data_IF_837431928891
#
_entry.id   IF_837431928891
#
_cell.length_a   1.000
_cell.length_b   1.000
_cell.length_c   1.000
_cell.angle_alpha   90.00
_cell.angle_beta   90.00
_cell.angle_gamma   90.00
#
_symmetry.space_group_name_H-M   'P 1'
#
loop_
_entity.id
_entity.type
_entity.pdbx_description
1 polymer ?
#
# COMPACT_ATOMS: atom_id res chain seq x y z
N UNK A 1 -20.11 1.19 -75.46
CA UNK A 1 -19.40 1.42 -74.15
C UNK A 1 -20.37 0.66 -73.36
N UNK A 2 -20.40 -0.78 -73.45
CA UNK A 2 -21.34 -1.27 -72.31
C UNK A 2 -20.60 -2.63 -72.20
N UNK A 3 -19.78 -2.84 -72.08
CA UNK A 3 -19.11 -4.31 -71.67
C UNK A 3 -17.61 -4.42 -70.72
N UNK A 4 -17.37 -3.75 -70.11
CA UNK A 4 -16.37 -3.33 -68.97
C UNK A 4 -17.03 -3.24 -67.68
N UNK A 5 -18.06 -2.83 -66.89
CA UNK A 5 -18.80 -2.60 -66.21
C UNK A 5 -18.83 -3.99 -65.09
N UNK A 6 -19.58 -4.93 -65.87
CA UNK A 6 -20.25 -6.08 -64.76
C UNK A 6 -19.25 -6.23 -64.38
N UNK A 7 -17.38 -7.12 -65.12
CA UNK A 7 -17.35 -7.76 -63.72
C UNK A 7 -16.22 -6.74 -62.57
N UNK A 8 -16.06 -5.63 -62.69
CA UNK A 8 -16.13 -5.04 -61.30
C UNK A 8 -16.98 -4.35 -60.19
N UNK A 9 -18.28 -4.69 -60.55
CA UNK A 9 -19.27 -4.56 -59.80
C UNK A 9 -19.63 -5.99 -59.21
N UNK A 10 -19.54 -6.95 -60.03
CA UNK A 10 -19.06 -8.63 -59.01
C UNK A 10 -18.11 -8.63 -58.44
N UNK A 11 -17.18 -7.87 -58.71
CA UNK A 11 -15.49 -7.98 -57.63
C UNK A 11 -15.79 -6.83 -56.80
N UNK A 12 -16.63 -5.75 -56.84
CA UNK A 12 -17.41 -5.02 -55.55
C UNK A 12 -18.42 -5.48 -54.26
N UNK A 13 -19.33 -6.22 -55.17
CA UNK A 13 -19.94 -6.63 -54.50
C UNK A 13 -19.60 -8.05 -53.20
N UNK A 14 -18.19 -9.06 -54.19
CA UNK A 14 -18.27 -10.12 -53.76
C UNK A 14 -17.28 -9.39 -52.64
N UNK A 15 -16.28 -8.27 -52.71
CA UNK A 15 -15.80 -7.49 -51.39
C UNK A 15 -16.60 -6.85 -50.37
N UNK A 16 -18.15 -6.32 -50.33
CA UNK A 16 -18.89 -5.93 -49.84
C UNK A 16 -19.58 -7.15 -49.14
N UNK A 17 -19.77 -8.19 -49.53
CA UNK A 17 -19.76 -9.23 -48.51
C UNK A 17 -18.85 -10.16 -48.00
N UNK A 18 -17.98 -10.11 -48.30
CA UNK A 18 -16.64 -10.21 -47.58
C UNK A 18 -16.28 -9.29 -46.04
N UNK A 19 -16.63 -8.58 -46.24
CA UNK A 19 -17.15 -7.11 -45.40
C UNK A 19 -17.70 -7.03 -44.19
N UNK A 20 -18.60 -7.31 -44.73
CA UNK A 20 -19.91 -7.86 -44.16
C UNK A 20 -19.89 -8.62 -43.23
N UNK A 21 -19.10 -9.88 -43.20
CA UNK A 21 -19.04 -10.89 -43.07
C UNK A 21 -18.05 -11.25 -41.92
N UNK A 22 -17.03 -10.13 -42.31
CA UNK A 22 -16.09 -9.52 -41.04
C UNK A 22 -16.41 -8.88 -40.07
N UNK A 23 -17.23 -7.69 -40.39
CA UNK A 23 -17.81 -6.92 -39.47
C UNK A 23 -19.41 -8.06 -38.10
N UNK A 24 -19.87 -9.45 -38.78
CA UNK A 24 -20.31 -9.82 -37.98
C UNK A 24 -19.60 -10.28 -37.72
N UNK A 25 -18.60 -11.28 -38.45
CA UNK A 25 -17.30 -11.96 -37.33
C UNK A 25 -17.00 -11.49 -36.10
N UNK A 26 -16.61 -9.77 -36.07
CA UNK A 26 -16.05 -9.24 -35.55
C UNK A 26 -17.41 -8.95 -34.17
N UNK A 27 -18.22 -8.61 -34.17
CA UNK A 27 -19.72 -7.83 -33.72
C UNK A 27 -19.36 -9.48 -33.03
N UNK A 28 -19.89 -10.59 -33.36
CA UNK A 28 -19.81 -11.59 -32.54
C UNK A 28 -18.30 -12.67 -31.93
N UNK A 29 -17.40 -11.42 -31.93
CA UNK A 29 -16.37 -11.96 -31.51
C UNK A 29 -16.61 -10.96 -30.10
N UNK A 30 -16.86 -9.57 -30.49
CA UNK A 30 -17.30 -8.85 -29.44
C UNK A 30 -17.76 -9.34 -28.35
N UNK A 31 -19.41 -9.41 -28.94
CA UNK A 31 -20.04 -10.40 -28.01
C UNK A 31 -19.70 -11.56 -27.09
N UNK A 32 -18.48 -12.34 -27.68
CA UNK A 32 -17.79 -13.42 -27.20
C UNK A 32 -17.48 -13.00 -25.91
N UNK A 33 -15.95 -12.07 -26.53
CA UNK A 33 -15.63 -11.26 -24.98
C UNK A 33 -15.98 -10.79 -24.70
N UNK A 34 -17.25 -10.25 -24.57
CA UNK A 34 -18.39 -9.12 -23.52
C UNK A 34 -19.01 -10.55 -22.60
N UNK A 35 -19.25 -11.33 -23.20
CA UNK A 35 -19.67 -12.96 -22.42
C UNK A 35 -19.24 -13.63 -21.41
N UNK A 36 -17.60 -13.76 -21.98
CA UNK A 36 -16.33 -13.99 -21.46
C UNK A 36 -15.69 -13.05 -20.11
N UNK A 37 -16.29 -11.64 -20.53
CA UNK A 37 -16.02 -10.69 -19.42
C UNK A 37 -16.76 -10.95 -18.02
N UNK A 38 -18.62 -11.44 -18.22
CA UNK A 38 -19.30 -11.47 -16.92
C UNK A 38 -20.09 -12.86 -17.02
N UNK A 39 -18.85 -13.69 -17.23
CA UNK A 39 -19.17 -15.03 -16.55
C UNK A 39 -18.34 -14.71 -15.07
N UNK A 40 -18.72 -15.87 -14.09
CA UNK A 40 -17.95 -15.92 -12.83
C UNK A 40 -16.85 -16.05 -13.10
N UNK A 41 -15.90 -15.05 -12.78
CA UNK A 41 -14.45 -15.40 -13.14
C UNK A 41 -13.84 -17.01 -12.24
N UNK A 42 -14.22 -18.12 -12.96
CA UNK A 42 -13.61 -19.07 -12.26
C UNK A 42 -12.16 -19.27 -12.14
N UNK A 43 -11.72 -18.94 -10.69
CA UNK A 43 -10.56 -19.21 -10.42
C UNK A 43 -10.25 -20.58 -10.71
N UNK A 44 -8.88 -20.60 -11.42
CA UNK A 44 -8.20 -21.53 -12.10
C UNK A 44 -7.95 -22.85 -10.97
N UNK A 45 -9.01 -23.56 -10.80
CA UNK A 45 -8.89 -24.94 -10.47
C UNK A 45 -7.61 -25.76 -10.58
N UNK A 46 -6.86 -25.72 -9.86
CA UNK A 46 -5.58 -26.37 -9.50
C UNK A 46 -4.50 -25.44 -9.81
N UNK A 47 -3.38 -24.53 -9.13
CA UNK A 47 -2.42 -24.47 -8.72
C UNK A 47 -1.85 -25.58 -8.26
N UNK A 48 -1.08 -26.61 -8.83
CA UNK A 48 -0.46 -27.55 -8.73
C UNK A 48 1.01 -27.75 -7.63
N UNK A 49 0.44 -28.30 -6.93
CA UNK A 49 1.95 -28.65 -5.14
C UNK A 49 0.72 -27.57 -4.43
N UNK A 50 0.20 -28.02 -3.60
CA UNK A 50 -0.93 -27.49 -3.00
C UNK A 50 0.01 -27.21 -1.56
N UNK A 51 0.29 -26.10 -0.86
CA UNK A 51 0.25 -25.48 0.49
C UNK A 51 -0.92 -26.84 1.16
N UNK A 52 -0.25 -27.00 2.32
CA UNK A 52 -1.61 -27.10 3.47
C UNK A 52 -1.44 -26.58 4.06
N UNK A 53 -2.48 -25.40 3.86
CA UNK A 53 -2.99 -23.78 4.32
C UNK A 53 -3.89 -24.43 5.95
N UNK A 54 -4.38 -25.24 6.08
CA UNK A 54 -4.71 -25.92 7.13
C UNK A 54 -3.72 -26.31 8.52
N UNK A 55 -2.43 -26.82 7.62
CA UNK A 55 -1.59 -27.32 8.77
C UNK A 55 -1.22 -25.88 9.02
N UNK A 56 -1.08 -24.53 8.08
CA UNK A 56 -0.75 -23.17 8.65
C UNK A 56 -1.58 -22.85 10.07
N UNK A 57 -2.63 -22.72 10.27
CA UNK A 57 -3.38 -22.56 10.82
C UNK A 57 -5.22 -22.85 10.24
N UNK A 58 -5.68 -23.54 11.55
CA UNK A 58 -7.17 -23.27 11.02
C UNK A 58 -8.02 -22.03 10.88
N UNK A 59 -7.88 -21.42 11.04
CA UNK A 59 -7.84 -19.62 11.48
C UNK A 59 -7.87 -19.55 9.67
N UNK A 60 -6.84 -19.65 9.13
CA UNK A 60 -6.32 -19.88 7.69
C UNK A 60 -7.70 -19.24 6.33
N UNK A 61 -7.58 -18.19 5.60
CA UNK A 61 -8.09 -17.78 5.09
C UNK A 61 -8.34 -18.71 3.81
N UNK A 62 -7.31 -19.86 2.94
CA UNK A 62 -7.73 -21.02 2.09
C UNK A 62 -7.69 -22.24 2.43
N UNK A 63 -7.11 -21.85 4.19
CA UNK A 63 -7.99 -23.37 4.78
C UNK A 63 -9.82 -23.14 4.83
N UNK A 64 -10.31 -22.20 5.44
CA UNK A 64 -11.68 -21.98 5.44
C UNK A 64 -12.42 -22.24 4.41
N UNK A 65 -12.02 -21.05 3.03
CA UNK A 65 -12.64 -20.68 2.16
C UNK A 65 -12.14 -21.16 0.81
N UNK A 66 -10.79 -21.75 0.82
CA UNK A 66 -10.11 -21.91 -0.23
C UNK A 66 -10.63 -23.64 -0.88
N UNK A 67 -11.56 -24.27 -0.46
CA UNK A 67 -12.31 -25.11 -1.16
C UNK A 67 -13.64 -24.75 -1.94
N UNK A 68 -14.58 -24.11 -1.24
CA UNK A 68 -15.77 -23.52 -1.60
C UNK A 68 -15.59 -22.09 -2.35
N UNK A 69 -14.79 -21.47 -2.63
CA UNK A 69 -14.59 -20.45 -2.92
C UNK A 69 -15.46 -19.47 -2.79
N UNK A 70 -16.85 -19.64 -1.93
CA UNK A 70 -18.51 -18.90 -1.82
C UNK A 70 -18.17 -17.65 -1.43
N UNK A 71 -18.91 -16.86 -1.96
CA UNK A 71 -19.05 -15.25 -1.42
C UNK A 71 -20.42 -15.34 -0.78
N UNK A 72 -19.88 -14.78 0.32
CA UNK A 72 -20.73 -14.48 1.57
C UNK A 72 -21.82 -13.58 1.75
N UNK A 73 -21.11 -12.70 0.93
CA UNK A 73 -22.33 -11.42 0.86
C UNK A 73 -23.51 -11.21 0.23
N UNK A 74 -24.48 -10.41 1.02
CA UNK A 74 -25.71 -10.34 0.23
C UNK A 74 -25.43 -9.00 -1.08
N UNK A 75 -26.26 -9.80 -1.84
CA UNK A 75 -26.43 -8.45 -3.22
C UNK A 75 -25.78 -8.36 -3.85
N UNK A 76 -24.20 -9.32 -4.03
CA UNK A 76 -23.07 -9.18 -5.12
C UNK A 76 -23.64 -8.74 -6.15
N UNK A 77 -22.94 -7.62 -6.56
CA UNK A 77 -22.92 -6.88 -7.78
C UNK A 77 -21.75 -7.70 -8.55
N UNK A 78 -20.63 -7.29 -8.30
CA UNK A 78 -19.32 -7.21 -8.92
C UNK A 78 -18.26 -8.11 -7.90
N UNK A 79 -17.83 -8.99 -8.34
CA UNK A 79 -16.66 -9.68 -7.37
C UNK A 79 -15.26 -10.41 -8.24
N UNK A 80 -14.43 -11.08 -8.22
CA UNK A 80 -13.76 -11.62 -8.77
C UNK A 80 -12.36 -10.75 -8.56
N UNK A 81 -10.94 -11.68 -9.28
CA UNK A 81 -9.62 -11.61 -9.41
C UNK A 81 -9.72 -10.59 -10.30
N UNK A 82 -9.00 -9.12 -9.71
CA UNK A 82 -8.92 -8.19 -11.01
C UNK A 82 -8.62 -8.33 -12.27
N UNK A 83 -9.46 -7.82 -13.29
CA UNK A 83 -8.27 -8.07 -14.92
C UNK A 83 -7.13 -7.80 -15.36
N UNK A 84 -6.31 -8.16 -15.89
CA UNK A 84 -5.21 -7.66 -16.13
C UNK A 84 -4.56 -6.20 -16.46
N UNK A 85 -5.52 -5.77 -17.33
CA UNK A 85 -5.38 -4.55 -17.12
C UNK A 85 -5.40 -3.31 -15.18
N UNK A 86 -6.57 -4.26 -14.76
CA UNK A 86 -6.27 -3.60 -13.16
C UNK A 86 -5.09 -4.51 -12.47
N UNK A 87 -4.66 -5.40 -12.46
CA UNK A 87 -3.96 -5.92 -12.29
C UNK A 87 -2.60 -5.05 -12.24
N UNK A 88 -2.31 -4.41 -13.92
CA UNK A 88 -1.27 -3.32 -14.26
C UNK A 88 -1.25 -2.43 -13.48
N UNK A 89 -2.56 -1.52 -13.54
CA UNK A 89 -2.39 -0.55 -12.84
C UNK A 89 -2.46 -0.82 -11.31
N UNK A 90 -3.17 -1.66 -10.40
CA UNK A 90 -2.30 -1.74 -8.84
C UNK A 90 -0.75 -1.27 -9.12
N UNK A 91 -0.19 -2.56 -9.89
CA UNK A 91 1.25 -2.65 -9.49
C UNK A 91 2.39 -1.66 -10.06
N UNK A 92 1.32 -0.31 -11.39
CA UNK A 92 2.27 0.65 -11.20
C UNK A 92 1.83 1.71 -10.32
N UNK A 93 0.65 2.29 -10.07
CA UNK A 93 0.57 2.88 -8.59
C UNK A 93 1.56 2.32 -7.74
N UNK A 94 1.82 1.28 -7.02
CA UNK A 94 2.06 0.69 -5.75
C UNK A 94 3.58 1.50 -6.54
N UNK A 95 4.28 0.76 -7.07
CA UNK A 95 5.35 1.19 -7.89
C UNK A 95 6.09 2.63 -8.04
N UNK A 96 5.04 3.43 -8.51
CA UNK A 96 5.36 4.29 -8.96
C UNK A 96 5.45 5.59 -7.14
N UNK A 97 4.38 5.13 -6.22
CA UNK A 97 4.66 5.46 -5.04
C UNK A 97 6.31 5.62 -4.34
N UNK A 98 6.57 3.83 -4.55
CA UNK A 98 7.57 3.47 -3.74
C UNK A 98 8.97 3.75 -4.36
N UNK A 99 9.00 4.26 -5.72
CA UNK A 99 9.62 4.96 -6.54
C UNK A 99 10.01 6.56 -6.07
N UNK A 100 9.13 7.19 -5.92
CA UNK A 100 8.65 8.35 -5.26
C UNK A 100 9.70 8.50 -4.13
N UNK A 101 9.27 7.61 -3.37
CA UNK A 101 9.77 7.16 -1.47
C UNK A 101 11.32 6.90 -2.18
N UNK A 102 11.69 6.24 -2.94
CA UNK A 102 13.07 5.73 -3.15
C UNK A 102 14.26 6.65 -3.72
N UNK A 103 13.30 7.89 -4.17
CA UNK A 103 13.84 9.21 -4.86
C UNK A 103 13.91 9.86 -3.82
N UNK A 104 13.62 10.08 -2.45
CA UNK A 104 13.26 11.07 -1.68
C UNK A 104 12.73 12.41 -2.03
N UNK A 105 11.73 11.91 -3.07
CA UNK A 105 10.48 13.04 -3.59
C UNK A 105 9.47 13.31 -2.66
N UNK A 106 9.55 12.88 -1.66
CA UNK A 106 8.38 13.15 -0.70
C UNK A 106 8.46 14.26 0.27
N UNK A 107 9.40 14.67 0.14
CA UNK A 107 10.04 15.85 1.31
C UNK A 107 9.28 15.49 2.99
N UNK A 108 8.82 14.64 3.28
CA UNK A 108 8.58 14.07 4.46
C UNK A 108 9.42 13.07 5.13
N UNK A 109 9.83 11.65 4.46
CA UNK A 109 10.90 10.96 4.84
C UNK A 109 12.40 11.15 4.23
N UNK A 110 13.08 10.68 5.62
CA UNK A 110 14.63 11.28 5.37
C UNK A 110 15.31 10.75 4.40
N UNK A 111 16.32 11.07 3.14
CA UNK A 111 16.63 10.51 1.95
C UNK A 111 16.34 10.04 1.42
N UNK A 112 16.84 9.24 0.70
CA UNK A 112 16.53 8.54 -0.36
C UNK A 112 16.96 6.89 0.02
N UNK A 113 15.88 5.59 -0.30
CA UNK A 113 16.11 4.39 -0.17
C UNK A 113 16.44 3.68 -1.28
N UNK A 114 17.79 2.84 -0.53
CA UNK A 114 19.32 2.30 -0.73
C UNK A 114 18.30 0.59 -1.80
N UNK A 115 17.58 0.02 -1.10
CA UNK A 115 17.32 -1.76 -1.11
C UNK A 115 15.45 -1.78 -1.42
N UNK A 116 14.82 -0.58 -2.33
CA UNK A 116 13.75 -0.40 -2.06
C UNK A 116 13.24 -1.48 -3.43
N UNK A 117 12.60 -2.62 -3.08
CA UNK A 117 11.93 -3.29 -4.64
C UNK A 117 10.87 -3.34 -4.87
N UNK A 118 11.19 -3.83 -6.15
CA UNK A 118 10.03 -3.95 -7.37
C UNK A 118 9.14 -4.50 -6.96
N UNK A 119 7.43 -4.17 -7.03
CA UNK A 119 6.38 -5.20 -6.57
C UNK A 119 6.42 -5.85 -7.83
N UNK A 120 5.93 -7.47 -8.13
CA UNK A 120 5.38 -8.19 -8.90
C UNK A 120 3.88 -8.82 -8.51
N UNK A 121 3.32 -8.79 -9.44
CA UNK A 121 1.80 -9.34 -9.13
C UNK A 121 2.35 -11.22 -8.86
N UNK A 122 1.15 -11.33 -7.69
CA UNK A 122 0.98 -12.73 -6.93
C UNK A 122 -0.51 -13.58 -7.37
N UNK A 123 -0.22 -14.56 -7.95
CA UNK A 123 -2.39 -14.97 -7.87
C UNK A 123 -2.41 -15.75 -6.56
N UNK A 124 -1.40 -16.75 -5.84
CA UNK A 124 -1.50 -17.13 -4.50
C UNK A 124 -2.45 -15.91 -3.46
N UNK A 125 -1.15 -14.67 -3.52
CA UNK A 125 -1.52 -13.83 -2.64
C UNK A 125 -3.39 -13.00 -2.76
N UNK A 126 -3.16 -12.86 -4.09
CA UNK A 126 -4.21 -12.14 -4.99
C UNK A 126 -6.06 -13.39 -4.55
N UNK A 127 -5.62 -14.71 -4.98
CA UNK A 127 -6.57 -15.38 -4.63
C UNK A 127 -6.98 -15.31 -3.08
N UNK A 128 -6.17 -15.20 -2.10
CA UNK A 128 -6.41 -15.04 -0.71
C UNK A 128 -6.63 -13.69 -0.28
N UNK A 129 -6.98 -12.75 -1.06
CA UNK A 129 -7.57 -11.59 -1.15
C UNK A 129 -8.99 -11.46 -1.47
N UNK A 130 -8.77 -12.11 -2.50
CA UNK A 130 -10.21 -12.76 -2.95
C UNK A 130 -11.15 -13.59 -2.23
N UNK A 131 -10.83 -14.52 -1.52
CA UNK A 131 -11.11 -15.08 -0.60
C UNK A 131 -11.90 -14.20 0.58
N UNK A 132 -11.01 -13.74 1.00
CA UNK A 132 -11.11 -12.70 2.17
C UNK A 132 -12.10 -11.66 1.47
N UNK A 133 -12.09 -11.45 0.61
CA UNK A 133 -13.21 -9.53 -0.23
C UNK A 133 -14.76 -10.63 0.02
N UNK A 134 -14.43 -11.36 -0.14
CA UNK A 134 -16.08 -12.38 -0.63
C UNK A 134 -16.69 -12.81 0.82
N UNK A 135 -16.01 -12.58 1.92
CA UNK A 135 -16.51 -12.86 3.25
C UNK A 135 -17.26 -11.34 3.71
N UNK A 136 -17.30 -10.32 2.83
CA UNK A 136 -17.84 -9.02 3.42
C UNK A 136 -17.33 -8.68 4.61
N UNK A 137 -16.20 -8.38 5.15
CA UNK A 137 -15.75 -8.22 6.08
C UNK A 137 -14.44 -6.67 6.07
N UNK A 138 -14.44 -6.23 6.94
CA UNK A 138 -13.60 -5.05 7.00
C UNK A 138 -12.39 -5.29 7.94
N UNK A 139 -12.70 -6.19 8.95
CA UNK A 139 -10.93 -6.76 9.47
C UNK A 139 -10.21 -7.15 9.25
N UNK A 140 -9.07 -7.53 9.25
CA UNK A 140 -8.08 -8.52 8.88
C UNK A 140 -8.10 -10.28 9.26
N UNK A 141 -7.70 -10.85 8.19
CA UNK A 141 -7.50 -11.92 7.98
C UNK A 141 -6.14 -12.56 8.68
N UNK A 142 -6.30 -14.35 8.05
CA UNK A 142 -5.07 -15.04 7.94
C UNK A 142 -4.60 -15.36 6.90
N UNK A 143 -3.37 -14.60 6.30
CA UNK A 143 -3.62 -14.52 4.53
C UNK A 143 -2.48 -14.93 4.71
N UNK A 144 -1.84 -15.81 5.06
CA UNK A 144 -0.52 -16.81 5.23
C UNK A 144 -0.04 -18.01 4.14
N UNK A 145 0.72 -17.77 3.92
CA UNK A 145 1.37 -18.81 2.54
C UNK A 145 2.24 -19.62 2.58
N UNK A 146 2.51 -20.98 2.30
CA UNK A 146 3.70 -21.62 2.57
C UNK A 146 4.94 -20.86 2.23
N UNK A 147 4.94 -20.43 1.33
CA UNK A 147 6.15 -18.66 0.80
C UNK A 147 6.37 -18.10 1.41
N UNK A 148 5.13 -16.99 2.18
CA UNK A 148 5.43 -16.28 3.11
C UNK A 148 4.33 -16.46 4.44
N UNK A 149 5.74 -16.72 5.60
CA UNK A 149 4.82 -17.61 6.64
C UNK A 149 4.34 -15.99 7.56
N UNK A 150 4.51 -14.83 7.17
CA UNK A 150 3.73 -13.76 7.48
C UNK A 150 3.72 -12.91 6.16
N UNK A 151 1.99 -12.63 5.84
CA UNK A 151 1.65 -11.98 4.90
C UNK A 151 1.20 -10.67 5.14
N UNK A 152 1.64 -9.45 4.71
CA UNK A 152 1.02 -8.15 4.97
C UNK A 152 0.12 -7.67 4.54
N UNK A 153 -1.24 -6.69 5.06
CA UNK A 153 -2.81 -6.75 4.43
C UNK A 153 -2.71 -4.80 4.54
N UNK A 154 -3.50 -4.55 3.37
CA UNK A 154 -4.22 -3.34 3.64
C UNK A 154 -5.83 -3.49 2.76
N UNK A 155 -6.40 -2.94 3.78
CA UNK A 155 -7.84 -2.56 3.54
C UNK A 155 -8.33 -1.44 3.44
N UNK A 156 -9.51 -1.52 2.12
CA UNK A 156 -9.99 -0.34 2.25
C UNK A 156 -11.52 -0.66 2.61
N UNK A 157 -12.44 0.58 2.08
CA UNK A 157 -14.10 0.06 2.08
C UNK A 157 -14.61 1.40 1.83
N UNK A 158 -15.76 0.96 0.56
CA UNK A 158 -16.60 2.68 0.73
C UNK A 158 -18.25 1.99 0.69
N UNK A 159 -18.95 3.02 1.00
CA UNK A 159 -20.17 2.84 1.09
C UNK A 159 -21.36 4.41 0.46
N UNK A 160 -21.86 4.53 -0.54
CA UNK A 160 -22.05 5.47 -0.94
C UNK A 160 -23.53 5.39 -2.31
N UNK A 161 -24.09 6.19 -2.02
CA UNK A 161 -25.14 5.90 -3.34
C UNK A 161 -24.50 6.16 -4.62
N UNK A 162 -24.95 5.52 -5.73
CA UNK A 162 -24.58 6.25 -6.66
C UNK A 162 -23.18 6.06 -7.21
N UNK A 163 -22.58 5.45 -6.53
CA UNK A 163 -21.15 4.34 -7.04
C UNK A 163 -21.18 3.86 -7.99
N UNK A 164 -20.38 4.11 -9.04
CA UNK A 164 -20.39 2.69 -9.85
C UNK A 164 -20.17 1.16 -9.40
N UNK A 165 -19.84 0.27 -10.17
CA UNK A 165 -20.09 -1.41 -9.99
C UNK A 165 -18.69 -1.33 -9.62
N UNK A 166 -17.71 -0.52 -10.63
CA UNK A 166 -16.25 -1.10 -10.90
C UNK A 166 -15.44 -0.55 -10.08
N UNK A 167 -14.21 -1.46 -9.84
CA UNK A 167 -13.71 -1.34 -8.72
C UNK A 167 -12.60 -0.04 -9.28
N UNK A 168 -11.72 0.88 -7.72
CA UNK A 168 -11.38 2.07 -8.13
C UNK A 168 -10.08 1.54 -7.22
N UNK A 169 -9.37 0.63 -7.57
CA UNK A 169 -7.71 0.75 -6.07
C UNK A 169 -6.92 1.58 -6.72
N UNK A 170 -7.10 2.25 -7.70
CA UNK A 170 -6.09 3.78 -7.71
C UNK A 170 -6.33 5.00 -6.62
N UNK A 171 -7.60 4.94 -6.17
CA UNK A 171 -8.00 5.70 -5.19
C UNK A 171 -7.55 5.37 -3.99
N UNK A 172 -8.17 3.68 -3.50
CA UNK A 172 -7.59 3.08 -2.61
C UNK A 172 -6.57 3.49 -2.16
N UNK A 173 -5.77 2.98 -2.78
CA UNK A 173 -4.04 2.83 -2.72
C UNK A 173 -3.97 4.15 -2.23
N UNK A 174 -4.05 5.02 -3.26
CA UNK A 174 -3.88 6.84 -3.00
C UNK A 174 -3.87 6.77 -1.93
N UNK A 175 -5.13 6.55 -1.13
CA UNK A 175 -5.60 7.16 0.03
C UNK A 175 -4.87 6.41 1.26
N UNK A 176 -4.16 4.98 1.10
CA UNK A 176 -3.47 4.31 2.15
C UNK A 176 -2.28 5.02 1.73
N UNK A 177 -1.63 5.27 0.89
CA UNK A 177 -0.37 6.41 0.99
C UNK A 177 -0.49 7.49 1.67
N UNK A 178 -1.52 8.36 1.34
CA UNK A 178 -1.76 9.59 1.96
C UNK A 178 -1.61 9.91 3.75
N UNK A 179 -1.42 8.15 4.32
CA UNK A 179 -1.20 8.46 5.67
C UNK A 179 0.25 8.96 5.62
N UNK A 180 0.80 8.85 4.49
CA UNK A 180 2.21 9.70 4.95
C UNK A 180 2.16 11.08 5.64
N UNK A 181 1.09 11.83 5.28
CA UNK A 181 0.95 13.64 6.03
C UNK A 181 0.88 13.13 7.73
N UNK A 182 0.56 11.82 7.78
CA UNK A 182 0.24 11.75 9.56
C UNK A 182 1.17 10.91 9.93
N UNK A 183 2.55 10.54 9.16
CA UNK A 183 3.56 9.74 9.60
C UNK A 183 4.63 10.59 10.10
N UNK A 184 4.68 10.21 11.30
CA UNK A 184 6.29 10.55 12.12
C UNK A 184 7.01 10.33 12.96
N UNK A 185 7.18 8.77 12.32
CA UNK A 185 7.99 7.45 13.41
C UNK A 185 9.55 7.44 12.15
N UNK A 186 10.33 6.42 12.75
CA UNK A 186 11.47 6.22 12.47
C UNK A 186 11.71 5.46 11.12
N UNK A 187 11.82 5.46 10.07
CA UNK A 187 12.09 4.70 8.78
C UNK A 187 13.49 3.61 8.98
N UNK A 188 14.06 3.47 9.67
CA UNK A 188 15.26 2.71 10.25
C UNK A 188 14.92 2.00 11.44
N UNK A 189 13.63 2.48 12.42
CA UNK A 189 13.18 1.20 13.40
C UNK A 189 11.56 2.01 13.68
N UNK A 190 11.15 0.96 12.80
CA UNK A 190 9.77 0.96 12.75
C UNK A 190 9.08 0.74 13.76
N UNK A 191 8.15 1.40 13.83
CA UNK A 191 7.00 1.61 15.55
C UNK A 191 5.51 1.56 14.97
N UNK A 192 4.85 0.32 15.18
CA UNK A 192 2.99 0.50 14.87
C UNK A 192 2.42 1.51 15.03
N UNK A 193 1.80 1.96 14.50
CA UNK A 193 0.60 3.14 14.27
C UNK A 193 -0.51 2.61 13.67
N UNK A 194 -1.57 2.56 13.92
CA UNK A 194 -2.93 2.25 12.89
C UNK A 194 -3.17 3.63 12.22
N UNK A 195 -2.50 4.72 12.43
CA UNK A 195 -3.22 5.95 12.13
C UNK A 195 -2.12 5.59 10.38
N UNK A 196 -1.16 4.94 10.54
CA UNK A 196 0.18 5.26 9.20
C UNK A 196 0.31 3.57 9.06
N UNK A 197 -0.24 2.44 9.05
CA UNK A 197 -0.28 1.12 8.82
C UNK A 197 -0.60 0.72 7.58
N UNK A 198 -0.98 1.48 6.74
CA UNK A 198 -0.59 1.31 5.39
C UNK A 198 -0.25 1.67 4.22
N UNK A 199 0.32 2.99 4.81
CA UNK A 199 1.60 3.95 3.90
C UNK A 199 2.63 3.12 4.13
N UNK A 200 2.97 2.65 5.54
CA UNK A 200 4.03 1.59 5.85
C UNK A 200 4.68 0.62 5.17
N UNK A 201 3.42 -0.05 4.82
CA UNK A 201 3.10 -1.40 4.37
C UNK A 201 3.72 -1.11 2.90
N UNK A 202 3.07 0.22 2.34
CA UNK A 202 3.09 0.11 0.98
C UNK A 202 4.74 0.19 0.23
N UNK A 203 5.08 1.27 1.46
CA UNK A 203 6.99 1.59 0.88
C UNK A 203 7.51 0.53 1.72
N UNK A 204 7.12 -0.62 2.14
CA UNK A 204 7.98 -1.59 2.68
C UNK A 204 8.92 -2.21 1.96
N UNK A 205 10.48 -2.05 2.17
CA UNK A 205 11.35 -2.43 1.22
C UNK A 205 11.83 -3.64 0.73
N UNK A 206 11.17 -4.44 1.42
CA UNK A 206 11.72 -6.19 1.93
C UNK A 206 10.48 -6.40 0.95
N UNK A 207 9.17 -5.98 1.07
CA UNK A 207 7.80 -6.66 0.43
C UNK A 207 8.36 -6.29 -0.95
N UNK A 208 8.38 -7.86 -1.76
CA UNK A 208 8.31 -7.61 -3.27
C UNK A 208 6.99 -8.12 -4.14
N UNK A 209 6.14 -9.11 -3.66
CA UNK A 209 5.04 -9.29 -4.03
C UNK A 209 4.10 -8.80 -4.19
N UNK A 210 2.96 -8.70 -4.25
CA UNK A 210 1.18 -8.31 -3.99
C UNK A 210 0.40 -9.22 -4.69
N UNK A 211 -0.78 -9.63 -4.09
CA UNK A 211 -1.92 -9.56 -4.89
C UNK A 211 -3.31 -9.01 -4.58
N UNK A 212 -4.30 -8.88 -5.11
CA UNK A 212 -5.09 -7.96 -4.44
C UNK A 212 -6.29 -8.64 -5.25
N UNK A 213 -8.06 -8.89 -4.08
CA UNK A 213 -8.98 -8.69 -4.57
C UNK A 213 -10.03 -7.94 -4.30
N UNK A 214 -11.13 -8.07 -4.85
CA UNK A 214 -12.60 -7.30 -4.72
C UNK A 214 -13.79 -7.61 -4.44
N UNK A 215 -14.67 -6.93 -3.72
CA UNK A 215 -15.78 -7.08 -3.77
C UNK A 215 -17.35 -5.85 -3.63
N UNK A 216 -18.19 -5.63 -4.79
CA UNK A 216 -19.33 -4.84 -4.47
C UNK A 216 -20.14 -5.69 -4.59
N UNK A 217 -21.20 -4.69 -3.14
CA UNK A 217 -22.34 -5.18 -2.88
C UNK A 217 -23.75 -4.56 -2.34
N UNK A 218 -24.15 -4.79 -2.61
CA UNK A 218 -25.40 -3.97 -1.83
C UNK A 218 -26.09 -4.04 -0.37
N UNK A 219 -25.50 -5.42 0.64
CA UNK A 219 -25.89 -5.87 2.00
C UNK A 219 -26.86 -6.04 2.21
N UNK A 220 -27.27 -6.09 3.49
CA UNK A 220 -28.95 -6.38 3.71
C UNK A 220 -29.26 -5.49 3.63
N UNK A 221 -30.64 -5.06 2.95
CA UNK A 221 -31.03 -3.76 3.04
C UNK A 221 -31.71 -3.35 3.88
N UNK A 222 -30.76 -1.96 4.52
CA UNK A 222 -31.51 -1.00 4.95
C UNK A 222 -31.58 0.05 4.11
N UNK A 223 -32.68 1.36 4.06
CA UNK A 223 -33.48 2.22 3.65
C UNK A 223 -32.04 2.81 2.43
N UNK A 224 -31.85 2.55 0.94
CA UNK A 224 -31.49 3.70 0.29
C UNK A 224 -30.07 2.35 -0.22
N UNK A 225 -30.14 2.64 -1.51
CA UNK A 225 -29.42 1.77 -2.67
C UNK A 225 -27.97 2.45 -2.55
N UNK A 226 -27.23 1.73 -1.54
CA UNK A 226 -26.01 2.11 -1.65
C UNK A 226 -24.78 0.94 -1.63
N UNK A 227 -24.00 1.27 -2.56
CA UNK A 227 -23.11 -0.01 -2.73
C UNK A 227 -22.16 0.41 -1.68
N UNK A 228 -21.63 -0.92 -1.51
CA UNK A 228 -20.73 -1.50 -0.55
C UNK A 228 -19.50 -1.72 -0.94
N UNK A 229 -18.15 -1.53 -1.12
CA UNK A 229 -17.38 -2.05 -1.69
C UNK A 229 -15.89 -2.20 -0.84
N UNK A 230 -15.10 -3.28 -1.02
CA UNK A 230 -14.28 -3.63 -0.19
C UNK A 230 -12.77 -3.86 -1.41
N UNK A 231 -11.73 -3.63 -1.36
CA UNK A 231 -10.79 -3.47 -1.89
C UNK A 231 -9.47 -4.09 -0.35
N UNK A 232 -8.86 -5.25 -0.87
CA UNK A 232 -7.82 -5.79 -0.34
C UNK A 232 -6.58 -6.29 -1.30
N UNK A 233 -5.34 -5.85 -0.28
CA UNK A 233 -4.20 -5.96 -1.57
C UNK A 233 -3.46 -6.94 -0.14
N UNK A 234 -3.17 -8.02 -0.28
CA UNK A 234 -1.92 -8.91 0.19
C UNK A 234 -0.66 -9.05 0.02
N UNK A 235 0.29 -8.68 0.94
CA UNK A 235 2.06 -7.99 0.71
C UNK A 235 2.47 -9.20 1.09
N UNK A 236 3.88 -10.09 0.32
CA UNK A 236 4.93 -11.16 0.73
C UNK A 236 6.29 -10.92 0.07
N UNK A 237 6.79 -10.52 1.13
CA UNK A 237 6.62 -11.42 2.55
C UNK A 237 6.16 -9.72 3.41
N UNK A 238 5.17 -9.57 4.22
CA UNK A 238 4.70 -9.24 5.00
C UNK A 238 5.59 -7.71 5.66
N UNK A 239 5.00 -6.81 5.51
CA UNK A 239 6.39 -5.83 6.38
C UNK A 239 5.70 -5.14 7.52
N UNK A 240 5.67 -4.18 8.14
CA UNK A 240 5.47 -3.28 9.13
C UNK A 240 6.09 -3.98 10.72
N UNK A 241 7.34 -4.75 10.14
CA UNK A 241 8.10 -5.80 11.70
C UNK A 241 8.60 -4.77 12.57
N UNK A 242 8.24 -4.92 13.96
CA UNK A 242 8.13 -3.87 14.72
C UNK A 242 9.71 -3.56 14.83
N UNK A 243 10.50 -2.94 14.84
CA UNK A 243 11.71 -2.62 15.49
C UNK A 243 12.70 -3.24 13.96
N UNK A 244 11.96 -3.41 12.85
CA UNK A 244 12.89 -3.35 11.68
C UNK A 244 12.48 -2.25 11.07
N UNK A 245 13.77 -2.02 9.78
CA UNK A 245 13.90 -0.93 9.29
C UNK A 245 12.31 -1.09 8.18
N UNK A 246 11.93 0.36 7.35
CA UNK A 246 10.81 0.44 7.05
C UNK A 246 11.82 0.08 5.47
N UNK A 247 12.61 0.97 5.48
CA UNK A 247 13.73 0.88 3.94
C UNK A 247 14.94 1.38 4.57
N UNK A 248 16.45 1.08 4.14
CA UNK A 248 17.79 1.29 4.04
C UNK A 248 17.65 2.73 3.43
N UNK A 249 18.41 3.37 4.67
CA UNK A 249 18.68 5.16 3.72
C UNK A 249 19.99 4.81 2.88
N UNK A 250 20.44 5.84 1.83
CA UNK A 250 21.23 5.49 1.03
C UNK A 250 20.98 5.77 -0.63
N UNK A 251 21.76 5.99 -1.61
CA UNK A 251 21.99 5.78 -2.68
C UNK A 251 20.94 4.97 -3.49
N UNK A 252 20.29 5.33 -4.41
CA UNK A 252 19.05 4.10 -5.03
C UNK A 252 19.82 3.20 -5.44
N UNK A 253 19.05 1.59 -4.89
CA UNK A 253 19.79 0.78 -5.52
C UNK A 253 21.49 0.12 -5.19
N UNK A 254 21.44 1.06 -4.00
CA UNK A 254 23.31 1.02 -3.86
C UNK A 254 23.36 -0.56 -2.81
N UNK A 255 22.16 -0.74 -2.28
CA UNK A 255 22.00 -1.80 -1.30
C UNK A 255 20.62 -3.06 -1.86
N UNK A 256 20.55 -2.72 -2.98
CA UNK A 256 19.37 -4.17 -3.80
C UNK A 256 19.72 -5.51 -2.89
N UNK A 257 18.82 -6.22 -2.40
CA UNK A 257 19.31 -7.63 -1.90
C UNK A 257 19.44 -8.58 -3.04
N UNK A 258 20.03 -9.94 -2.71
CA UNK A 258 20.63 -10.82 -3.78
C UNK A 258 19.56 -11.41 -4.44
N UNK A 259 19.26 -11.83 -5.40
CA UNK A 259 19.07 -11.76 -6.40
C UNK A 259 17.57 -10.35 -6.84
N UNK A 260 17.93 -9.64 -6.19
CA UNK A 260 16.88 -8.19 -6.79
C UNK A 260 18.39 -7.31 -7.29
N UNK A 261 19.02 -7.50 -7.95
CA UNK A 261 20.18 -6.09 -8.06
C UNK A 261 20.24 -5.45 -9.23
N UNK A 262 18.83 -5.91 -10.14
CA UNK A 262 18.51 -5.07 -11.10
C UNK A 262 18.23 -3.44 -11.21
N UNK A 263 18.60 -2.64 -11.04
CA UNK A 263 18.44 -1.42 -10.74
C UNK A 263 17.41 -0.52 -11.78
N UNK A 264 15.80 -0.76 -11.78
CA UNK A 264 14.81 -0.30 -12.66
C UNK A 264 14.17 0.73 -12.44
N UNK A 265 14.68 1.97 -12.44
CA UNK A 265 14.23 3.34 -12.63
C UNK A 265 13.90 3.66 -10.89
N UNK A 266 15.22 3.40 -10.08
CA UNK A 266 15.51 3.52 -8.53
C UNK A 266 14.21 2.41 -7.92
N UNK A 267 14.41 1.44 -8.53
CA UNK A 267 13.67 -0.11 -7.65
C UNK A 267 14.20 -1.19 -7.98
N UNK A 268 14.84 -2.04 -7.19
CA UNK A 268 15.33 -2.88 -6.87
C UNK A 268 14.73 -4.60 -7.65
N UNK A 269 15.07 -4.14 -8.82
CA UNK A 269 14.24 -5.64 -9.26
C UNK A 269 14.75 -6.74 -9.80
N UNK A 270 14.68 -7.93 -10.41
CA UNK A 270 14.78 -8.99 -10.19
C UNK A 270 16.25 -9.01 -10.97
N UNK A 271 17.44 -9.85 -10.71
CA UNK A 271 18.53 -9.67 -10.89
C UNK A 271 19.87 -10.70 -10.37
N UNK A 272 21.27 -11.08 -10.66
CA UNK A 272 22.18 -11.70 -9.81
C UNK A 272 21.97 -10.71 -8.62
N UNK A 273 22.26 -9.73 -7.98
CA UNK A 273 22.61 -8.93 -6.99
C UNK A 273 23.74 -9.20 -6.14
N UNK A 274 24.03 -8.18 -5.42
CA UNK A 274 24.94 -8.75 -4.50
C UNK A 274 26.61 -8.05 -5.00
N UNK A 275 26.93 -7.91 -6.09
CA UNK A 275 28.11 -6.89 -5.93
C UNK A 275 28.06 -5.58 -6.84
N UNK A 276 28.19 -3.88 -5.81
CA UNK A 276 28.47 -2.92 -6.35
C UNK A 276 28.98 -3.38 -7.70
N UNK A 277 28.57 -2.40 -8.77
CA UNK A 277 29.48 -1.79 -10.03
C UNK A 277 30.99 -1.38 -9.21
N UNK A 278 31.91 -2.13 -9.00
CA UNK A 278 33.18 -1.04 -8.91
C UNK A 278 33.41 0.09 -10.02
N UNK A 279 32.69 0.59 -9.90
CA UNK A 279 32.53 2.12 -10.71
C UNK A 279 32.31 2.79 -9.96
N UNK A 280 33.90 3.58 -9.72
CA UNK A 280 34.28 4.85 -8.81
C UNK A 280 32.49 5.82 -9.84
N UNK A 281 32.73 6.35 -8.54
CA UNK A 281 31.02 7.45 -8.68
C UNK A 281 31.77 8.41 -9.85
N UNK A 282 30.94 8.06 -11.04
CA UNK A 282 31.07 9.42 -12.27
C UNK A 282 31.25 10.79 -11.60
N UNK A 283 32.05 11.57 -11.74
CA UNK A 283 32.08 12.78 -10.85
C UNK A 283 30.53 13.41 -11.43
N UNK A 284 29.66 14.06 -10.18
CA UNK A 284 28.28 14.86 -10.43
C UNK A 284 29.19 16.14 -10.98
N UNK A 285 28.62 16.71 -12.28
CA UNK A 285 29.24 17.98 -12.96
C UNK A 285 28.87 18.85 -11.78
N UNK A 286 30.45 18.96 -11.05
CA UNK A 286 30.89 20.35 -10.50
C UNK A 286 29.76 21.49 -10.70
N UNK A 287 29.16 22.31 -9.76
CA UNK A 287 27.99 23.42 -10.27
C UNK A 287 29.29 24.59 -10.63
N UNK A 288 30.57 24.23 -10.19
CA UNK A 288 31.30 25.15 -10.24
C UNK A 288 32.31 24.99 -11.10
N UNK A 289 33.04 24.08 -12.17
CA UNK A 289 33.45 23.96 -13.10
C UNK A 289 33.08 25.40 -14.13
N UNK A 290 33.63 26.53 -13.58
CA UNK A 290 33.79 27.70 -14.47
C UNK A 290 34.58 27.74 -15.90
N UNK A 291 33.94 28.10 -17.23
CA UNK A 291 34.53 28.89 -18.15
C UNK A 291 35.80 29.14 -18.09
N UNK A 292 36.88 28.75 -18.87
CA UNK A 292 38.11 29.42 -18.73
C UNK A 292 37.74 30.95 -18.89
N UNK A 293 38.14 31.49 -17.59
CA UNK A 293 37.83 33.25 -17.68
C UNK A 293 38.97 33.74 -18.64
N UNK A 294 37.82 34.52 -19.56
CA UNK A 294 38.72 35.95 -20.60
C UNK A 294 38.40 37.02 -19.73
N UNK A 295 40.31 37.50 -19.78
CA UNK A 295 40.05 38.65 -19.11
C UNK A 295 39.60 39.87 -19.49
N UNK A 296 39.14 40.61 -19.47
CA UNK A 296 39.10 41.85 -19.73
C UNK A 296 39.43 42.84 -19.51
N UNK A 297 39.83 43.87 -20.05
CA UNK A 297 41.25 45.04 -19.71
C UNK A 297 40.20 46.05 -18.69
N UNK A 298 39.84 46.27 -17.73
CA UNK A 298 39.37 47.11 -17.12
C UNK A 298 40.09 47.01 -15.26
N UNK A 299 41.03 47.45 -14.43
CA UNK A 299 41.50 47.75 -13.20
C UNK A 299 41.04 48.99 -12.96
N UNK A 300 40.30 48.91 -11.57
CA UNK A 300 40.42 49.91 -10.73
C UNK A 300 40.66 49.34 -9.49
N UNK A 301 41.90 50.33 -8.60
CA UNK A 301 42.98 49.63 -7.92
C UNK A 301 41.40 49.30 -6.51
N UNK A 302 41.61 48.61 -6.01
CA UNK A 302 40.64 48.32 -4.37
C UNK A 302 41.41 48.66 -3.59
N UNK A 303 40.81 48.64 -2.29
CA UNK A 303 41.96 49.36 -1.26
C UNK A 303 42.34 48.39 -0.30
N UNK A 304 43.46 48.26 0.13
CA UNK A 304 44.04 47.48 1.15
C UNK A 304 43.30 47.41 2.42
N UNK A 305 43.10 46.08 2.91
CA UNK A 305 42.90 45.97 4.68
C UNK A 305 44.34 45.20 5.30
N UNK A 306 44.47 45.20 6.31
CA UNK A 306 45.26 44.90 6.92
C UNK A 306 44.69 43.15 7.45
N UNK A 307 45.94 42.69 7.68
CA UNK A 307 46.30 41.00 7.97
C UNK A 307 45.30 40.52 8.96
N UNK A 308 45.01 39.19 9.08
CA UNK A 308 44.19 39.04 10.73
C UNK A 308 45.43 38.68 11.47
N UNK A 309 45.49 39.17 12.97
CA UNK A 309 46.09 38.81 14.05
C UNK A 309 46.27 37.39 14.66
N UNK A 310 46.91 36.85 15.20
CA UNK A 310 46.64 35.11 15.29
C UNK A 310 46.28 34.91 16.34
N UNK A 311 45.54 33.49 16.57
CA UNK A 311 44.44 33.64 17.56
C UNK A 311 45.52 33.44 18.94
N UNK A 312 44.93 33.44 20.23
CA UNK A 312 45.49 32.59 21.39
C UNK A 312 45.60 31.69 21.83
N UNK A 313 46.19 31.02 22.35
CA UNK A 313 46.67 29.82 22.93
C UNK A 313 45.50 29.09 23.68
N UNK A 314 45.56 27.85 23.96
CA UNK A 314 44.76 27.27 24.13
C UNK A 314 44.97 27.08 25.73
N UNK A 315 44.04 27.15 26.46
CA UNK A 315 44.14 26.84 28.48
C UNK A 315 43.85 25.47 28.21
N UNK A 316 45.19 24.95 29.24
CA UNK A 316 45.20 23.52 29.88
C UNK A 316 44.08 23.33 30.71
N UNK A 317 43.46 22.54 30.41
CA UNK A 317 42.26 21.77 31.53
C UNK A 317 42.46 20.62 32.40
N UNK A 318 43.29 21.26 33.92
CA UNK A 318 43.86 20.61 34.76
C UNK A 318 41.84 20.40 35.52
N UNK A 319 41.69 18.23 35.50
CA UNK A 319 40.07 18.17 35.89
C UNK A 319 40.22 17.90 37.63
N UNK A 320 41.40 18.45 38.62
CA UNK A 320 41.51 18.30 39.59
C UNK A 320 41.40 19.70 40.37
N UNK A 321 40.67 20.66 40.33
CA UNK A 321 40.25 21.91 41.12
C UNK A 321 38.97 21.54 41.78
N UNK A 322 39.36 21.63 43.16
CA UNK A 322 38.38 21.26 44.50
C UNK A 322 37.27 22.56 45.22
N UNK A 323 37.49 23.55 44.17
CA UNK A 323 36.41 24.98 44.18
C UNK A 323 35.46 25.31 42.97
N UNK A 324 34.49 24.30 42.60
CA UNK A 324 34.36 24.75 41.57
C UNK A 324 32.41 25.02 42.15
N UNK A 325 32.00 25.90 41.89
CA UNK A 325 30.33 26.00 42.56
C UNK A 325 29.11 25.74 41.55
N UNK A 326 29.19 24.92 41.14
CA UNK A 326 28.18 25.09 40.02
C UNK A 326 28.07 23.31 39.68
N UNK A 327 28.06 22.26 41.02
CA UNK A 327 27.83 20.42 41.14
C UNK A 327 26.51 20.50 42.00
N UNK A 328 25.47 20.25 41.26
CA UNK A 328 24.53 20.06 42.39
C UNK A 328 24.28 18.35 42.08
N UNK A 329 24.00 17.78 43.08
CA UNK A 329 24.53 16.37 43.41
C UNK A 329 22.96 15.66 42.94
N UNK A 330 23.66 14.18 41.48
CA UNK A 330 22.74 13.41 41.44
C UNK A 330 22.72 12.20 42.09
N UNK A 331 21.38 12.21 42.46
CA UNK A 331 20.17 11.06 43.34
C UNK A 331 20.99 9.81 42.84
N UNK A 332 20.86 8.58 43.71
CA UNK A 332 21.46 7.38 43.35
C UNK A 332 20.44 6.58 42.67
N UNK A 333 21.58 5.87 41.54
CA UNK A 333 20.52 4.96 41.02
C UNK A 333 20.13 3.34 41.80
N UNK A 334 18.90 3.06 41.47
CA UNK A 334 18.50 1.56 42.22
C UNK A 334 18.33 0.44 41.36
N UNK A 335 19.09 -0.41 40.93
CA UNK A 335 18.95 -1.51 39.82
C UNK A 335 17.68 -2.21 40.18
N UNK A 336 16.69 -2.65 38.30
CA UNK A 336 16.11 -3.35 38.84
C UNK A 336 16.47 -5.00 38.58
N UNK A 337 16.17 -5.73 39.48
CA UNK A 337 16.71 -7.50 39.49
C UNK A 337 15.94 -8.49 38.41
N UNK A 338 16.92 -8.88 37.99
CA UNK A 338 16.20 -9.94 36.82
C UNK A 338 16.00 -11.24 37.31
N UNK A 339 14.88 -11.53 36.93
CA UNK A 339 14.40 -13.06 37.23
C UNK A 339 14.09 -13.57 35.57
N UNK A 340 14.20 -14.85 35.58
CA UNK A 340 14.45 -15.62 34.40
C UNK A 340 13.38 -16.28 34.31
N UNK A 341 12.67 -15.97 32.96
CA UNK A 341 11.97 -17.53 32.08
C UNK A 341 10.96 -18.07 32.55
N UNK A 342 10.46 -19.27 31.71
CA UNK A 342 8.97 -18.57 30.62
C UNK A 342 7.61 -19.59 30.55
N UNK A 343 7.26 -19.58 29.33
CA UNK A 343 5.63 -20.40 29.22
C UNK A 343 4.65 -19.89 30.01
N UNK A 344 3.30 -19.70 29.61
CA UNK A 344 1.59 -19.48 29.75
C UNK A 344 1.50 -19.01 28.83
N UNK A 345 0.75 -19.51 28.45
CA UNK A 345 -0.48 -19.22 27.62
C UNK A 345 -1.83 -18.64 28.92
N UNK A 346 -3.08 -18.10 28.70
CA UNK A 346 -4.58 -18.41 28.01
C UNK A 346 -4.97 -17.46 28.82
N UNK A 347 -6.29 -17.19 27.91
CA UNK A 347 -7.64 -16.73 28.11
C UNK A 347 -8.49 -15.79 28.46
N UNK A 348 -8.89 -14.59 28.36
CA UNK A 348 -10.29 -14.30 27.99
C UNK A 348 -10.79 -14.08 29.73
N UNK A 349 -11.99 -12.53 29.77
CA UNK A 349 -13.27 -12.15 30.57
C UNK A 349 -14.29 -12.36 29.95
N UNK A 350 -14.84 -13.20 29.62
CA UNK A 350 -16.50 -12.79 28.83
C UNK A 350 -17.07 -14.02 30.39
N UNK A 351 -18.15 -13.65 31.05
CA UNK A 351 -19.20 -14.20 31.65
C UNK A 351 -19.59 -14.30 33.34
N UNK A 352 -20.65 -13.58 33.90
CA UNK A 352 -21.37 -13.71 34.90
C UNK A 352 -22.35 -12.48 34.61
N UNK A 353 -23.97 -12.79 34.43
CA UNK A 353 -24.42 -13.54 34.90
C UNK A 353 -25.52 -13.10 35.68
N UNK A 354 -26.76 -12.75 35.73
CA UNK A 354 -27.84 -12.18 35.98
C UNK A 354 -28.46 -10.87 35.82
N UNK A 355 -29.54 -10.47 35.40
CA UNK A 355 -30.65 -11.19 35.83
C UNK A 355 -31.74 -10.82 36.88
N UNK A 356 -32.54 -9.59 35.95
CA UNK A 356 -33.56 -8.87 36.76
C UNK A 356 -34.77 -8.30 35.53
N UNK A 357 -35.89 -8.29 36.23
CA UNK A 357 -37.61 -8.27 35.30
C UNK A 357 -38.24 -6.88 35.34
N UNK A 358 -39.05 -7.20 34.17
CA UNK A 358 -40.21 -6.23 33.75
C UNK A 358 -40.39 -4.67 34.58
N UNK A 359 -40.81 -4.06 33.32
CA UNK A 359 -42.11 -3.27 33.36
C UNK A 359 -42.03 -2.02 32.62
N UNK A 360 -42.87 -2.25 31.67
CA UNK A 360 -43.55 -1.55 30.56
C UNK A 360 -44.26 -0.24 31.38
N UNK A 361 -44.40 0.96 30.87
CA UNK A 361 -45.77 1.93 29.72
C UNK A 361 -45.33 3.35 29.45
N UNK A 362 -45.84 3.43 28.43
CA UNK A 362 -46.21 4.55 27.51
C UNK A 362 -46.37 6.17 28.50
N UNK A 363 -45.69 7.01 27.68
CA UNK A 363 -46.41 7.66 26.31
C UNK A 363 -45.98 9.01 26.21
N UNK A 364 -46.21 10.12 25.16
CA UNK A 364 -46.27 11.31 24.34
C UNK A 364 -44.94 11.92 24.11
N UNK A 365 -44.41 12.33 23.02
CA UNK A 365 -45.47 13.46 21.86
C UNK A 365 -45.11 14.95 22.26
N UNK A 366 -44.80 15.26 21.11
CA UNK A 366 -44.74 16.73 20.39
C UNK A 366 -43.54 16.96 19.86
N UNK A 367 -43.74 17.83 18.78
CA UNK A 367 -42.87 19.29 18.39
C UNK A 367 -41.67 18.79 17.60
N UNK A 368 -42.14 18.24 16.00
CA UNK A 368 -41.01 19.25 14.68
C UNK A 368 -41.66 20.84 14.69
N UNK A 369 -40.34 21.70 14.69
CA UNK A 369 -40.51 22.01 12.86
C UNK A 369 -38.79 21.97 12.52
N UNK A 370 -38.21 21.66 11.58
CA UNK A 370 -37.65 22.32 10.53
C UNK A 370 -36.18 22.60 10.60
N UNK A 371 -35.33 22.13 9.95
CA UNK A 371 -34.38 22.79 8.88
C UNK A 371 -33.61 22.22 7.97
N UNK A 372 -33.01 21.69 6.80
CA UNK A 372 -31.72 21.48 6.12
C UNK A 372 -31.58 20.12 5.37
N UNK A 373 -31.96 20.01 4.39
CA UNK A 373 -31.64 18.77 3.30
C UNK A 373 -30.04 19.14 3.13
N UNK A 374 -29.56 18.17 3.26
CA UNK A 374 -27.98 17.84 3.13
C UNK A 374 -27.65 16.79 2.92
N UNK A 375 -26.57 17.08 2.03
CA UNK A 375 -27.24 15.77 0.90
C UNK A 375 -25.77 14.63 1.47
N UNK A 376 -25.55 13.54 0.18
CA UNK A 376 -25.29 11.90 0.62
C UNK A 376 -23.98 11.99 1.26
N UNK A 377 -23.78 11.07 1.73
CA UNK A 377 -22.63 11.17 2.94
C UNK A 377 -21.88 9.71 1.80
N UNK A 378 -20.71 10.45 0.96
CA UNK A 378 -19.75 9.20 0.82
C UNK A 378 -18.97 9.08 1.61
N UNK A 379 -19.41 7.68 2.36
CA UNK A 379 -18.70 6.95 3.52
C UNK A 379 -17.73 6.41 3.02
N UNK A 380 -16.14 6.66 2.70
CA UNK A 380 -14.93 6.01 3.09
C UNK A 380 -14.36 5.42 4.24
N UNK A 381 -14.38 4.68 4.53
CA UNK A 381 -13.54 4.23 5.42
C UNK A 381 -12.12 2.79 5.10
N UNK A 382 -11.34 3.99 6.03
CA UNK A 382 -10.36 2.84 6.43
C UNK A 382 -10.34 2.09 8.09
N UNK A 383 -10.02 1.15 8.27
CA UNK A 383 -10.19 0.54 9.60
C UNK A 383 -9.98 1.39 10.80
N UNK A 384 -10.09 2.73 10.92
CA UNK A 384 -9.37 3.84 11.19
C UNK A 384 -10.76 4.70 11.42
N UNK A 385 -12.10 4.13 11.42
CA UNK A 385 -13.42 5.00 11.48
C UNK A 385 -13.99 4.89 12.78
N UNK A 386 -13.39 4.58 13.48
CA UNK A 386 -13.73 4.24 15.19
C UNK A 386 -13.22 4.48 16.44
N UNK A 387 -12.98 6.26 16.34
CA UNK A 387 -12.19 6.74 17.38
C UNK A 387 -12.20 8.60 17.23
N UNK A 388 -13.46 8.73 17.31
CA UNK A 388 -13.53 10.14 17.87
C UNK A 388 -14.85 10.35 18.50
N UNK A 389 -15.08 9.94 19.56
CA UNK A 389 -16.01 10.39 20.92
C UNK A 389 -15.60 9.46 22.64
N UNK A 390 -14.59 9.97 22.85
CA UNK A 390 -13.84 9.51 24.45
C UNK A 390 -12.99 11.11 24.01
N UNK A 391 -13.30 12.48 24.33
CA UNK A 391 -12.63 13.47 24.86
C UNK A 391 -13.91 14.46 25.42
N UNK A 392 -14.48 13.70 26.70
CA UNK A 392 -15.35 14.89 27.65
C UNK A 392 -15.12 14.04 29.00
N UNK A 393 -14.06 13.79 29.36
CA UNK A 393 -14.14 14.43 30.69
C UNK A 393 -12.37 14.73 31.44
#
# INVERSE_FOLDING_TARGET
MTTRILPLLLLFFVLLERSSVLSKDLESLMDAVNVISKGPNIVPKHIKQGCDYCSLSSRNTYCRYGQSETVSCVGVISAGLPSEAVKQEILNVHNDLRRKVANGETGRLPGTASNMRKLVWNEELARGAQLWSNQCRTEHDEPNTCKHKFVGQNIAWSHASGETEDPDFKTAIERWYDEINLYRGSVDSYYFNSATGHFTQLIWADTYEIGCGFVAYTGRKRRGDAIQKIYICNYGPGGNSVSSPIYKQGYQCSECPLGFGACDDSLCGPGPGGVAPTTTPSPVPDPYEQEPYKPDPYIPEQPTYPAPQPSPPQSNYNPYNPYNPYSQPQQPYQPPSYNNNPYGYNNNPYGYGGGYNSGGYNNGGYGNPGYGNYGGYNGYGTTYRFCKNLLNI
#
